data_IF_799993596385
#
_entry.id   IF_799993596385
#
_cell.length_a   1.000
_cell.length_b   1.000
_cell.length_c   1.000
_cell.angle_alpha   90.00
_cell.angle_beta   90.00
_cell.angle_gamma   90.00
#
_symmetry.space_group_name_H-M   'P 1'
#
loop_
_entity.id
_entity.type
_entity.pdbx_description
1 polymer ?
#
# COMPACT_ATOMS: atom_id res chain seq x y z
N UNK A 1 7.75 8.14 3.24
CA UNK A 1 7.08 6.83 3.99
C UNK A 1 8.65 6.84 5.37
N UNK A 2 7.80 6.83 6.60
CA UNK A 2 9.44 6.39 7.25
C UNK A 2 9.51 5.31 7.61
N UNK A 3 10.66 4.22 8.18
CA UNK A 3 11.30 3.06 8.72
C UNK A 3 11.74 3.14 10.06
N UNK A 4 11.41 2.73 11.23
CA UNK A 4 11.71 2.23 12.21
C UNK A 4 12.12 1.45 12.35
N UNK A 5 13.42 1.18 13.14
CA UNK A 5 13.54 0.04 14.29
C UNK A 5 13.72 0.07 15.41
N UNK A 6 12.35 -0.08 16.46
CA UNK A 6 12.53 -0.54 17.66
C UNK A 6 14.00 -1.12 18.02
N UNK A 7 14.90 -0.04 18.67
CA UNK A 7 15.96 -0.55 19.96
C UNK A 7 16.00 -1.06 21.29
N UNK A 8 14.51 -1.31 21.47
CA UNK A 8 14.56 -1.59 22.75
C UNK A 8 13.71 -0.51 23.57
N UNK A 9 13.13 -0.61 24.65
CA UNK A 9 12.30 0.09 25.97
C UNK A 9 12.78 1.35 26.28
N UNK A 10 13.64 2.11 25.74
CA UNK A 10 13.58 3.57 25.91
C UNK A 10 14.43 4.13 24.81
N UNK A 11 14.93 3.31 23.23
CA UNK A 11 15.47 3.95 22.24
C UNK A 11 14.46 4.65 21.42
N UNK A 12 15.20 5.91 21.28
CA UNK A 12 14.04 7.13 19.89
C UNK A 12 14.24 5.94 18.91
N UNK A 13 13.17 6.24 18.30
CA UNK A 13 13.17 5.38 16.60
C UNK A 13 14.29 5.70 15.88
N UNK A 14 14.81 4.82 15.64
CA UNK A 14 15.79 5.35 14.29
C UNK A 14 15.02 5.14 13.40
N UNK A 15 15.35 6.77 12.57
CA UNK A 15 14.64 6.51 11.04
C UNK A 15 15.78 5.90 10.25
N UNK A 16 15.24 5.11 9.63
CA UNK A 16 16.22 4.45 8.62
C UNK A 16 16.27 4.38 7.18
N UNK A 17 15.34 5.20 6.78
CA UNK A 17 15.22 6.66 5.40
C UNK A 17 13.39 6.87 5.37
N UNK A 18 13.76 7.88 4.54
CA UNK A 18 12.28 9.01 4.08
C UNK A 18 12.59 8.74 1.94
N UNK A 19 11.38 8.08 2.22
CA UNK A 19 10.99 8.33 0.22
C UNK A 19 10.11 8.32 -0.13
N UNK A 20 9.82 9.61 -1.36
CA UNK A 20 8.72 9.58 -2.18
C UNK A 20 8.30 8.97 -2.66
N UNK A 21 7.20 8.47 -2.16
CA UNK A 21 5.62 7.83 -2.52
C UNK A 21 4.88 8.81 -3.79
N UNK A 22 4.64 8.48 -5.04
CA UNK A 22 3.68 8.87 -6.03
C UNK A 22 2.56 7.89 -6.13
N UNK A 23 2.00 8.48 -5.97
CA UNK A 23 -0.09 8.01 -5.56
C UNK A 23 -0.44 7.70 -7.24
N UNK A 24 -0.73 6.68 -7.77
CA UNK A 24 -1.42 6.46 -9.16
C UNK A 24 -2.11 7.26 -9.72
N UNK A 25 -2.65 8.46 -10.74
CA UNK A 25 -3.70 9.23 -11.32
C UNK A 25 -4.79 8.81 -10.58
N UNK A 26 -5.60 9.23 -10.31
CA UNK A 26 -6.71 9.23 -10.30
C UNK A 26 -7.67 10.04 -10.73
N UNK A 27 -8.11 10.65 -12.29
CA UNK A 27 -9.09 11.54 -12.54
C UNK A 27 -10.55 11.59 -12.22
N UNK A 28 -10.69 12.42 -11.35
CA UNK A 28 -12.37 12.44 -10.99
C UNK A 28 -12.38 11.73 -9.68
N UNK A 29 -11.68 11.59 -9.13
CA UNK A 29 -11.47 11.22 -7.27
C UNK A 29 -11.18 12.90 -7.15
N UNK A 30 -12.33 12.54 -5.71
CA UNK A 30 -12.39 13.93 -4.53
C UNK A 30 -10.84 13.50 -3.67
N UNK A 31 -10.59 12.35 -3.01
CA UNK A 31 -9.76 12.07 -2.27
C UNK A 31 -8.70 10.55 -2.61
N UNK A 32 -7.67 10.72 -3.10
CA UNK A 32 -7.18 9.18 -3.05
C UNK A 32 -5.47 9.33 -1.95
N UNK A 33 -5.35 7.82 -1.64
CA UNK A 33 -4.18 7.85 -1.10
C UNK A 33 -3.44 6.06 -0.89
N UNK A 34 -2.52 5.83 -0.30
CA UNK A 34 -1.80 4.66 -0.15
C UNK A 34 -2.44 4.38 1.17
N UNK A 35 -3.62 3.26 1.33
CA UNK A 35 -4.13 2.84 2.82
C UNK A 35 -3.61 2.04 3.43
N UNK A 36 -2.49 0.99 2.64
CA UNK A 36 -1.89 0.30 3.25
C UNK A 36 -0.83 -0.23 2.29
N UNK A 37 0.37 -0.81 3.46
CA UNK A 37 1.67 -1.11 3.05
C UNK A 37 1.90 -2.68 3.85
N UNK A 38 2.56 -3.32 2.71
CA UNK A 38 2.46 -5.00 3.59
C UNK A 38 4.06 -5.12 2.68
N UNK A 39 4.92 -5.63 3.99
CA UNK A 39 6.15 -6.15 3.49
C UNK A 39 6.51 -7.59 2.81
N UNK A 40 6.89 -7.76 1.67
CA UNK A 40 7.22 -8.53 1.43
C UNK A 40 8.05 -9.38 1.64
N UNK A 41 9.08 -8.93 2.04
CA UNK A 41 10.32 -9.27 3.15
C UNK A 41 11.41 -8.72 3.60
N UNK A 42 12.47 -8.72 4.24
CA UNK A 42 13.16 -7.51 4.93
C UNK A 42 14.26 -6.83 4.10
N UNK A 43 13.68 -6.45 2.57
CA UNK A 43 15.44 -6.32 1.62
C UNK A 43 14.15 -4.72 0.98
N UNK A 44 13.13 -4.22 1.59
CA UNK A 44 12.72 -3.07 1.21
C UNK A 44 11.48 -3.32 -0.05
N UNK A 45 11.33 -4.88 0.02
CA UNK A 45 10.01 -4.70 -0.69
C UNK A 45 8.70 -4.34 -0.31
N UNK A 46 7.39 -4.66 -1.16
CA UNK A 46 6.23 -4.23 -0.81
C UNK A 46 5.32 -4.27 -1.12
N UNK A 47 4.18 -4.80 -1.18
CA UNK A 47 2.66 -4.01 -2.05
C UNK A 47 1.74 -3.03 -1.20
N UNK A 48 1.62 -2.35 -2.01
CA UNK A 48 0.92 -0.95 -1.66
C UNK A 48 -0.61 -1.26 -2.25
N UNK A 49 -1.76 -0.96 -0.81
CA UNK A 49 -3.02 -0.92 -1.62
C UNK A 49 -3.60 0.97 -1.59
N UNK A 50 -4.03 1.32 -2.73
CA UNK A 50 -4.04 2.87 -3.06
C UNK A 50 -5.39 2.86 -3.14
N UNK A 51 -6.23 3.37 -2.96
CA UNK A 51 -7.71 3.84 -3.21
C UNK A 51 -8.25 5.49 -3.50
N UNK A 52 -9.12 5.32 -4.72
CA UNK A 52 -9.39 6.53 -4.99
C UNK A 52 -10.94 6.38 -5.10
N UNK A 53 -11.05 7.60 -4.08
CA UNK A 53 -12.89 7.99 -3.78
C UNK A 53 -13.53 9.20 -4.34
N UNK A 54 -14.52 9.20 -5.28
CA UNK A 54 -15.53 10.26 -5.25
C UNK A 54 -16.83 9.57 -5.53
N UNK A 55 -18.32 10.34 -5.53
CA UNK A 55 -19.38 9.47 -5.52
C UNK A 55 -19.58 9.16 -7.32
N UNK A 56 -18.84 8.84 -7.99
CA UNK A 56 -18.97 8.61 -9.39
C UNK A 56 -17.56 7.37 -9.58
N UNK A 57 -16.58 7.50 -8.67
CA UNK A 57 -15.37 6.91 -8.90
C UNK A 57 -14.57 5.94 -7.50
N UNK A 58 -14.91 4.65 -8.07
CA UNK A 58 -14.21 4.29 -6.69
C UNK A 58 -13.11 3.25 -7.16
N UNK A 59 -12.27 2.99 -6.89
CA UNK A 59 -10.87 2.44 -7.30
C UNK A 59 -10.43 1.87 -6.18
N UNK A 60 -9.34 0.67 -6.12
CA UNK A 60 -8.96 -0.32 -5.31
C UNK A 60 -7.72 -0.88 -6.14
N UNK A 61 -6.95 -0.03 -5.96
CA UNK A 61 -5.24 -0.90 -6.64
C UNK A 61 -4.41 -1.53 -6.09
N UNK A 62 -3.96 -2.85 -6.14
CA UNK A 62 -2.74 -3.16 -5.75
C UNK A 62 -1.33 -2.90 -6.42
N UNK A 63 -0.27 -2.14 -5.84
CA UNK A 63 0.98 -2.16 -5.79
C UNK A 63 2.03 -3.01 -5.86
N UNK A 64 3.16 -3.68 -6.32
CA UNK A 64 4.23 -3.55 -5.66
C UNK A 64 5.43 -2.76 -6.05
N UNK A 65 6.08 -2.30 -4.92
CA UNK A 65 7.29 -1.36 -4.97
C UNK A 65 8.07 -1.89 -4.24
N UNK A 66 9.56 -1.22 -4.35
CA UNK A 66 10.90 -1.72 -4.08
C UNK A 66 11.49 -0.17 -4.04
N UNK A 67 12.28 0.38 -2.72
CA UNK A 67 13.10 0.94 -2.36
C UNK A 67 14.33 1.36 -3.31
N UNK A 68 14.74 0.29 -3.44
CA UNK A 68 15.74 0.17 -4.27
C UNK A 68 15.42 1.17 -5.89
N UNK A 69 16.68 2.25 -5.78
CA UNK A 69 16.75 3.28 -6.92
C UNK A 69 16.35 4.37 -6.20
N UNK A 70 15.48 4.59 -5.14
CA UNK A 70 14.83 5.37 -4.47
C UNK A 70 16.07 6.31 -4.12
N UNK A 71 15.77 7.34 -4.10
CA UNK A 71 16.28 8.79 -3.09
C UNK A 71 15.66 8.42 -1.79
N UNK A 72 16.69 7.96 -1.01
CA UNK A 72 16.64 8.60 0.70
C UNK A 72 16.44 10.34 0.85
N UNK A 73 15.42 10.52 1.10
CA UNK A 73 15.19 12.36 1.70
C UNK A 73 14.79 12.49 2.79
N UNK A 74 15.54 11.34 3.99
CA UNK A 74 15.55 11.83 5.45
C UNK A 74 16.48 12.55 6.23
N UNK A 75 17.89 13.26 5.34
CA UNK A 75 18.14 14.51 5.68
C UNK A 75 17.58 15.57 4.99
N UNK A 76 16.62 15.78 4.71
CA UNK A 76 15.64 17.00 3.71
C UNK A 76 14.81 17.31 4.84
N UNK A 77 15.10 18.71 5.53
CA UNK A 77 14.36 18.87 6.49
C UNK A 77 12.68 19.52 5.84
N UNK A 78 12.76 19.53 4.82
CA UNK A 78 11.05 20.02 4.11
C UNK A 78 11.41 19.23 2.75
N UNK A 79 10.10 18.53 1.66
CA UNK A 79 10.17 18.18 0.61
C UNK A 79 9.49 19.62 -0.56
N UNK A 80 9.39 20.65 0.28
CA UNK A 80 9.04 22.10 -0.76
C UNK A 80 9.64 22.46 -1.88
N UNK A 81 8.72 22.61 -3.03
CA UNK A 81 8.94 22.95 -3.92
C UNK A 81 9.66 21.92 -5.14
N UNK A 82 11.04 22.18 -5.76
CA UNK A 82 11.33 21.11 -6.76
C UNK A 82 11.95 19.71 -6.46
N UNK A 83 11.18 18.66 -7.22
CA UNK A 83 11.92 17.45 -6.70
C UNK A 83 13.41 16.86 -7.98
N UNK A 84 13.80 18.20 -8.42
CA UNK A 84 14.72 17.80 -9.14
C UNK A 84 16.05 16.92 -8.20
N UNK A 85 16.34 15.96 -8.77
CA UNK A 85 17.10 14.77 -8.08
C UNK A 85 16.54 14.11 -7.17
N UNK A 86 15.53 13.74 -6.92
CA UNK A 86 14.82 12.93 -6.26
C UNK A 86 14.56 11.79 -7.25
N UNK A 87 15.10 11.00 -6.84
CA UNK A 87 14.23 9.62 -7.58
C UNK A 87 13.41 9.22 -6.46
N UNK A 88 11.84 9.01 -7.06
CA UNK A 88 10.91 8.57 -6.18
C UNK A 88 10.89 7.02 -6.48
N UNK A 89 10.31 6.52 -5.54
CA UNK A 89 10.18 4.94 -5.71
C UNK A 89 9.09 4.16 -6.88
N UNK A 90 9.86 3.45 -7.37
CA UNK A 90 9.00 2.76 -8.32
C UNK A 90 8.32 1.72 -8.14
N UNK A 91 7.08 1.85 -8.36
CA UNK A 91 5.94 0.99 -8.58
C UNK A 91 5.40 0.47 -9.76
N UNK A 92 4.68 -1.07 -9.61
CA UNK A 92 4.24 -1.95 -10.69
C UNK A 92 2.79 -2.02 -10.37
N UNK A 93 1.95 -1.75 -10.60
CA UNK A 93 0.61 -2.02 -10.90
C UNK A 93 0.47 -3.78 -11.19
N UNK A 94 0.20 -4.66 -9.50
CA UNK A 94 -0.18 -5.71 -9.79
C UNK A 94 -1.42 -6.43 -10.16
N UNK A 95 -2.81 -5.56 -9.35
CA UNK A 95 -4.40 -5.68 -9.79
C UNK A 95 -4.73 -4.42 -9.68
N UNK A 96 -6.22 -4.27 -10.42
CA UNK A 96 -6.75 -3.54 -10.20
C UNK A 96 -8.28 -4.17 -9.88
N UNK A 97 -8.34 -3.96 -8.17
CA UNK A 97 -9.59 -4.47 -7.88
C UNK A 97 -10.60 -3.97 -7.89
N UNK A 98 -10.97 -3.04 -8.82
CA UNK A 98 -12.15 -2.51 -8.99
C UNK A 98 -12.41 -3.08 -10.18
N UNK A 99 -11.85 -3.99 -11.21
CA UNK A 99 -12.31 -4.88 -11.88
C UNK A 99 -12.69 -5.85 -11.67
N UNK A 100 -12.90 -6.24 -10.52
CA UNK A 100 -13.70 -7.49 -10.11
C UNK A 100 -15.35 -7.32 -10.12
N UNK A 101 -15.61 -7.97 -11.58
CA UNK A 101 -17.29 -7.68 -11.69
C UNK A 101 -17.91 -8.24 -11.19
N UNK A 102 -17.25 -9.11 -9.86
CA UNK A 102 -18.61 -9.46 -8.93
C UNK A 102 -18.72 -9.36 -7.91
N UNK A 103 -17.80 -8.01 -7.45
CA UNK A 103 -17.83 -8.12 -5.80
C UNK A 103 -17.92 -6.14 -5.87
N UNK A 104 -19.12 -6.01 -5.01
CA UNK A 104 -18.57 -4.30 -4.63
C UNK A 104 -17.98 -4.53 -3.67
N UNK A 105 -16.87 -3.85 -3.58
CA UNK A 105 -15.42 -3.62 -3.12
C UNK A 105 -15.90 -2.31 -2.00
N UNK A 106 -15.76 -2.20 -0.48
CA UNK A 106 -15.33 -1.85 0.34
C UNK A 106 -14.05 -0.77 0.80
N UNK A 107 -14.04 -0.66 1.90
CA UNK A 107 -13.11 0.57 2.02
C UNK A 107 -11.97 -0.16 2.76
N UNK A 108 -11.17 -0.46 1.80
CA UNK A 108 -10.38 -1.69 2.10
C UNK A 108 -8.92 -1.18 2.47
N UNK A 109 -8.79 -1.47 3.92
CA UNK A 109 -7.28 -0.41 4.83
C UNK A 109 -6.80 -1.58 5.15
N UNK A 110 -6.86 -2.78 5.16
CA UNK A 110 -5.70 -4.04 5.78
C UNK A 110 -5.24 -4.90 5.18
N UNK A 111 -3.74 -5.36 4.68
CA UNK A 111 -3.20 -6.67 4.25
C UNK A 111 -2.35 -7.67 4.82
N UNK A 112 -2.83 -8.64 4.65
CA UNK A 112 -2.01 -9.41 5.93
C UNK A 112 -1.21 -10.72 4.53
N UNK A 113 -0.64 -11.55 5.38
CA UNK A 113 -0.12 -12.83 4.84
C UNK A 113 -1.21 -13.57 5.18
N UNK A 114 -1.94 -14.65 4.77
CA UNK A 114 -2.26 -15.95 5.17
C UNK A 114 -1.53 -16.61 5.64
N UNK A 115 -2.05 -18.19 5.67
CA UNK A 115 -1.09 -19.53 5.72
C UNK A 115 -0.55 -19.45 3.77
N UNK A 116 -0.22 -20.98 4.34
CA UNK A 116 0.04 -21.70 2.98
C UNK A 116 -0.96 -22.11 2.33
N UNK A 117 -1.43 -22.04 1.03
CA UNK A 117 -2.46 -23.13 0.98
C UNK A 117 -1.81 -24.75 0.85
N UNK A 118 -3.15 -25.39 0.43
CA UNK A 118 -2.48 -26.73 -0.05
C UNK A 118 -1.55 -27.18 -1.59
N UNK A 119 -1.32 -26.22 -2.12
CA UNK A 119 -0.49 -26.44 -3.26
C UNK A 119 0.93 -25.65 -3.01
N UNK A 120 0.92 -25.23 -1.85
CA UNK A 120 2.16 -24.47 -1.34
C UNK A 120 2.59 -23.23 -1.51
N UNK A 121 1.58 -22.53 -2.28
CA UNK A 121 1.30 -21.01 -2.29
C UNK A 121 0.58 -20.37 -1.18
N UNK A 122 0.95 -18.66 -1.38
CA UNK A 122 0.86 -17.80 -0.53
C UNK A 122 -0.68 -17.71 -0.53
N UNK A 123 -1.04 -17.57 0.69
CA UNK A 123 -2.51 -16.45 0.56
C UNK A 123 -2.56 -15.08 1.09
N UNK A 124 -3.04 -14.10 0.26
CA UNK A 124 -2.91 -12.66 0.75
C UNK A 124 -4.23 -12.77 0.74
N UNK A 125 -4.66 -11.60 2.44
CA UNK A 125 -6.27 -11.37 2.86
C UNK A 125 -6.19 -10.07 3.16
N UNK A 126 -7.16 -9.39 2.43
CA UNK A 126 -7.35 -8.06 2.06
C UNK A 126 -9.14 -7.90 3.23
N UNK A 127 -9.13 -7.01 4.31
CA UNK A 127 -9.89 -6.41 5.23
C UNK A 127 -10.17 -5.00 4.74
N UNK A 128 -11.55 -4.49 4.94
CA UNK A 128 -12.34 -3.60 4.73
C UNK A 128 -12.65 -3.20 6.02
N UNK A 129 -12.40 -1.98 6.34
CA UNK A 129 -13.36 -1.18 7.53
C UNK A 129 -14.47 -0.77 7.01
N UNK A 130 -15.54 -0.94 7.91
CA UNK A 130 -17.05 -0.51 7.77
C UNK A 130 -17.16 0.96 8.18
N UNK A 131 -16.22 1.19 8.64
CA UNK A 131 -16.43 2.89 9.35
C UNK A 131 -17.90 2.99 10.19
N UNK A 132 -18.18 1.95 10.82
CA UNK A 132 -19.20 1.99 11.56
C UNK A 132 -20.27 2.50 10.94
N UNK A 133 -21.09 2.13 9.37
CA UNK A 133 -21.70 2.79 8.54
C UNK A 133 -22.49 1.77 7.83
N UNK A 134 -23.98 1.32 8.06
CA UNK A 134 -24.65 0.87 7.96
C UNK A 134 -24.58 0.23 6.26
N UNK A 135 -24.56 0.98 5.28
CA UNK A 135 -24.09 0.92 4.17
C UNK A 135 -22.56 0.23 3.40
N UNK A 136 -21.81 0.24 4.69
CA UNK A 136 -20.23 -0.38 4.15
C UNK A 136 -20.14 -1.48 5.05
N UNK A 137 -19.41 -2.61 4.95
CA UNK A 137 -19.14 -3.92 5.45
C UNK A 137 -17.65 -4.34 5.50
N UNK A 138 -17.38 -5.23 6.38
CA UNK A 138 -16.29 -5.49 6.77
C UNK A 138 -16.38 -7.27 5.81
N UNK A 139 -15.40 -6.48 4.69
CA UNK A 139 -15.33 -8.10 3.96
C UNK A 139 -14.06 -8.36 3.85
N UNK A 140 -13.72 -9.61 3.81
CA UNK A 140 -12.49 -10.47 3.51
C UNK A 140 -11.97 -11.55 2.34
N UNK A 141 -11.09 -10.44 1.52
CA UNK A 141 -10.99 -10.88 0.32
C UNK A 141 -9.57 -12.01 0.01
N UNK A 142 -9.90 -13.27 -0.19
CA UNK A 142 -8.98 -14.12 -0.08
C UNK A 142 -8.20 -14.21 -1.44
N UNK A 143 -6.78 -13.99 -1.59
CA UNK A 143 -6.31 -14.39 -2.87
C UNK A 143 -5.13 -15.46 -2.62
N UNK A 144 -5.05 -16.30 -4.01
CA UNK A 144 -4.00 -17.15 -3.59
C UNK A 144 -3.22 -16.19 -4.91
N UNK A 145 -2.01 -15.78 -4.39
CA UNK A 145 -0.55 -15.35 -4.97
C UNK A 145 0.42 -16.57 -5.49
N UNK A 146 1.01 -16.10 -6.52
CA UNK A 146 2.43 -17.08 -6.91
C UNK A 146 3.61 -15.26 -6.89
N UNK A 147 4.46 -15.67 -5.99
CA UNK A 147 5.89 -14.55 -5.96
C UNK A 147 6.48 -15.11 -7.00
N UNK A 148 6.67 -14.53 -7.84
CA UNK A 148 7.59 -14.55 -9.11
C UNK A 148 8.89 -14.48 -8.77
#
# INVERSE_FOLDING_TARGET
MHYYRDGGDDSQPLVLGEYVYELDPAPGALIHGLSEILALDGNGHFLGLERAFSPLVFQVKLFQFSLAGASDVSSRPALQGNLRGVEPIHKQLVMDLSRLDKLRLDNLEGMTWGPQLADGSRSLILISDDNFKSFEKTQLLLFKVRLS
#
